data_IF_675266195989
#
_entry.id   IF_675266195989
#
_cell.length_a   1.000
_cell.length_b   1.000
_cell.length_c   1.000
_cell.angle_alpha   90.00
_cell.angle_beta   90.00
_cell.angle_gamma   90.00
#
_symmetry.space_group_name_H-M   'P 1'
#
loop_
_entity.id
_entity.type
_entity.pdbx_description
1 polymer ?
#
# COMPACT_ATOMS: atom_id res chain seq x y z
N UNK A 1 -5.90 -10.22 -20.81
CA UNK A 1 -5.62 -9.27 -19.36
C UNK A 1 -4.24 -9.37 -18.90
N UNK A 2 -3.38 -8.38 -18.99
CA UNK A 2 -2.16 -8.61 -18.30
C UNK A 2 -2.50 -8.94 -17.05
N UNK A 3 -1.59 -9.27 -15.84
CA UNK A 3 -1.48 -9.60 -14.45
C UNK A 3 -0.50 -8.59 -13.69
N UNK A 4 -0.22 -7.25 -13.37
CA UNK A 4 0.92 -6.47 -12.68
C UNK A 4 1.07 -6.81 -11.34
N UNK A 5 2.29 -7.04 -10.70
CA UNK A 5 2.31 -6.72 -9.04
C UNK A 5 2.67 -5.12 -9.31
N UNK A 6 1.74 -4.80 -7.71
CA UNK A 6 1.70 -3.26 -7.09
C UNK A 6 1.84 -3.63 -5.74
N UNK A 7 2.44 -2.32 -5.34
CA UNK A 7 2.65 -2.39 -4.16
C UNK A 7 2.13 -1.09 -3.72
N UNK A 8 1.43 -0.94 -2.79
CA UNK A 8 0.54 0.14 -2.16
C UNK A 8 1.23 0.65 -0.50
N UNK A 9 1.13 1.60 -0.15
CA UNK A 9 1.58 1.90 1.08
C UNK A 9 0.03 2.78 1.78
N UNK A 10 -0.76 2.23 2.55
CA UNK A 10 -1.23 3.22 3.65
C UNK A 10 -0.52 4.09 4.65
N UNK A 11 -0.73 5.46 5.11
CA UNK A 11 -0.62 6.09 5.96
C UNK A 11 -1.29 6.51 6.80
N UNK A 12 -0.96 6.83 7.95
CA UNK A 12 -2.05 7.59 8.71
C UNK A 12 -1.36 8.88 8.55
N UNK A 13 -2.32 9.42 8.37
CA UNK A 13 -2.35 11.43 8.24
C UNK A 13 -1.68 11.56 9.41
N UNK A 14 -2.52 10.42 11.16
CA UNK A 14 -2.53 11.93 12.56
C UNK A 14 -0.94 11.07 12.66
N UNK A 15 -0.09 10.17 12.36
CA UNK A 15 1.25 9.83 12.54
C UNK A 15 0.94 8.99 13.67
N UNK A 16 -0.56 8.14 14.64
CA UNK A 16 -0.27 7.75 15.28
C UNK A 16 0.00 6.29 15.14
N UNK A 17 -0.18 5.61 14.17
CA UNK A 17 -0.10 4.77 13.10
C UNK A 17 1.08 4.17 12.13
N UNK A 18 2.07 3.06 12.20
CA UNK A 18 3.54 3.29 11.44
C UNK A 18 2.25 2.84 9.96
N UNK A 19 2.82 3.43 8.87
CA UNK A 19 2.29 3.03 7.95
C UNK A 19 2.78 1.30 7.41
N UNK A 20 1.57 1.04 6.45
CA UNK A 20 1.72 -0.56 6.13
C UNK A 20 1.86 -0.61 4.68
N UNK A 21 2.93 -1.13 4.35
CA UNK A 21 2.91 -1.50 2.87
C UNK A 21 2.46 -3.19 2.26
N UNK A 22 2.05 -3.26 1.67
CA UNK A 22 0.98 -4.63 0.78
C UNK A 22 1.13 -4.83 -0.52
N UNK A 23 1.03 -5.95 -0.82
CA UNK A 23 1.75 -6.40 -2.36
C UNK A 23 0.18 -7.16 -2.84
N UNK A 24 0.11 -7.00 -4.10
CA UNK A 24 -1.16 -7.10 -4.88
C UNK A 24 -0.84 -7.52 -6.16
N UNK A 25 -1.40 -8.88 -6.16
CA UNK A 25 -1.36 -8.78 -7.90
C UNK A 25 -3.06 -8.63 -8.67
N UNK A 26 -2.52 -7.31 -9.58
CA UNK A 26 -3.93 -6.78 -9.81
C UNK A 26 -4.22 -7.00 -11.38
N UNK A 27 -5.37 -7.18 -12.39
CA UNK A 27 -5.85 -7.32 -14.02
C UNK A 27 -5.68 -5.99 -14.42
N UNK A 28 -6.24 -4.86 -13.17
CA UNK A 28 -6.16 -3.49 -13.42
C UNK A 28 -5.81 -2.61 -12.32
N UNK A 29 -4.99 -1.89 -12.78
CA UNK A 29 -3.96 -0.85 -11.78
C UNK A 29 -4.84 -0.11 -11.24
N UNK A 30 -5.60 0.64 -12.20
CA UNK A 30 -6.25 1.99 -11.69
C UNK A 30 -7.51 1.28 -11.09
N UNK A 31 -8.05 0.93 -11.84
CA UNK A 31 -9.73 0.60 -11.26
C UNK A 31 -9.17 -0.10 -9.45
N UNK A 32 -7.93 -0.88 -9.36
CA UNK A 32 -7.58 -1.04 -8.18
C UNK A 32 -7.03 -0.01 -6.96
N UNK A 33 -6.30 1.12 -7.78
CA UNK A 33 -6.02 1.84 -6.98
C UNK A 33 -7.19 2.79 -6.47
N UNK A 34 -8.25 3.21 -7.27
CA UNK A 34 -9.03 3.86 -6.92
C UNK A 34 -10.07 3.37 -6.19
N UNK A 35 -9.97 1.61 -5.85
CA UNK A 35 -10.95 1.00 -4.64
C UNK A 35 -10.12 1.49 -3.33
N UNK A 36 -8.99 1.41 -3.83
CA UNK A 36 -8.05 1.48 -2.34
C UNK A 36 -8.15 2.50 -1.97
N UNK A 37 -8.28 4.47 -2.70
CA UNK A 37 -8.77 5.17 -1.82
C UNK A 37 -9.79 5.56 -1.73
N UNK A 38 -10.68 4.85 -2.15
CA UNK A 38 -12.26 4.71 -1.88
C UNK A 38 -12.44 3.88 -0.33
N UNK A 39 -12.37 3.04 -0.23
CA UNK A 39 -11.89 2.46 1.26
C UNK A 39 -11.11 3.17 2.33
N UNK A 40 -10.15 3.40 1.57
CA UNK A 40 -8.95 4.27 2.74
C UNK A 40 -9.46 5.68 3.32
N UNK A 41 -9.21 6.65 2.03
CA UNK A 41 -9.64 7.70 2.04
C UNK A 41 -11.20 8.08 2.41
N UNK A 42 -11.54 7.88 1.35
CA UNK A 42 -13.15 8.40 1.23
C UNK A 42 -14.38 7.55 2.28
N UNK A 43 -14.56 6.84 2.40
CA UNK A 43 -15.15 5.77 2.99
C UNK A 43 -14.61 5.85 4.60
N UNK A 44 -13.71 5.93 5.27
CA UNK A 44 -13.26 6.09 6.29
C UNK A 44 -13.08 6.76 6.84
N UNK A 45 -13.39 7.02 8.42
CA UNK A 45 -13.52 7.76 9.28
C UNK A 45 -12.59 7.67 10.49
N UNK A 46 -12.42 8.60 11.03
CA UNK A 46 -11.76 9.08 12.50
C UNK A 46 -10.31 8.27 11.97
N UNK A 47 -10.33 7.21 13.42
CA UNK A 47 -9.07 7.12 13.20
C UNK A 47 -8.30 6.04 11.85
N UNK A 48 -9.59 5.70 11.82
CA UNK A 48 -9.34 4.31 9.99
C UNK A 48 -8.94 4.83 9.13
N UNK A 49 -8.80 6.43 8.86
CA UNK A 49 -8.52 7.38 7.44
C UNK A 49 -7.45 6.77 7.16
N UNK A 50 -6.50 6.75 6.01
CA UNK A 50 -5.35 6.10 5.19
C UNK A 50 -5.31 6.53 4.02
N UNK A 51 -4.26 7.46 3.78
CA UNK A 51 -3.69 7.80 2.76
C UNK A 51 -2.94 6.54 1.59
N UNK A 52 -3.29 6.31 0.71
CA UNK A 52 -3.35 5.54 -0.43
C UNK A 52 -2.20 5.88 -1.09
N UNK A 53 -0.56 5.42 -0.98
CA UNK A 53 0.68 5.91 -1.61
C UNK A 53 0.83 4.14 -2.52
N UNK A 54 1.47 4.52 -3.68
CA UNK A 54 1.97 3.74 -4.35
C UNK A 54 3.42 3.78 -3.81
N UNK A 55 4.12 1.94 -3.16
CA UNK A 55 5.07 2.14 -3.20
C UNK A 55 5.98 1.34 -4.30
N UNK A 56 7.90 0.84 -3.79
CA UNK A 56 7.91 0.05 -4.59
C UNK A 56 8.54 -1.27 -3.77
N UNK A 57 8.81 -2.51 -4.64
CA UNK A 57 9.01 -3.48 -3.82
C UNK A 57 9.84 -3.54 -2.91
N UNK A 58 11.09 -3.34 -3.55
CA UNK A 58 12.14 -2.61 -1.93
C UNK A 58 11.50 -1.86 -1.01
N UNK A 59 10.44 -1.38 -1.18
CA UNK A 59 10.03 -0.68 -0.09
C UNK A 59 8.98 -1.92 1.02
N UNK A 60 8.49 -2.74 -0.10
CA UNK A 60 8.02 -4.20 0.63
C UNK A 60 9.08 -4.84 1.40
N UNK A 61 9.70 -4.80 0.59
CA UNK A 61 10.82 -6.17 1.42
C UNK A 61 11.51 -5.72 2.63
N UNK A 62 12.02 -4.36 2.60
CA UNK A 62 12.02 -3.34 4.09
C UNK A 62 11.39 -3.37 4.67
N UNK A 63 9.85 -3.24 4.40
CA UNK A 63 9.01 -3.21 5.54
C UNK A 63 8.55 -4.54 5.97
N UNK A 64 9.00 -5.59 5.40
CA UNK A 64 8.79 -6.98 5.96
C UNK A 64 9.74 -7.52 6.62
N UNK A 65 10.47 -7.00 6.83
CA UNK A 65 12.02 -7.47 7.66
C UNK A 65 13.05 -8.48 6.97
N UNK A 66 13.00 -8.36 5.62
CA UNK A 66 13.86 -9.55 4.81
C UNK A 66 15.35 -8.61 5.17
N UNK A 67 16.08 -9.20 5.74
CA UNK A 67 17.75 -9.33 5.87
C UNK A 67 17.99 -9.75 3.93
N UNK A 68 18.63 -8.16 4.08
CA UNK A 68 19.28 -7.86 2.75
C UNK A 68 20.66 -9.21 3.27
N UNK A 69 20.25 -10.07 2.18
CA UNK A 69 21.45 -11.11 1.80
C UNK A 69 22.63 -10.20 1.63
N UNK A 70 23.87 -10.37 2.01
CA UNK A 70 24.81 -9.61 1.80
C UNK A 70 25.38 -10.62 0.56
N UNK A 71 25.72 -10.37 -0.86
CA UNK A 71 25.97 -10.59 -1.73
C UNK A 71 27.81 -10.66 -1.29
#
# INVERSE_FOLDING_TARGET
>A
MKSEDLYIRLVDPTGKHQPVITYHRVHDRARFLEAQRDTHERKAKGADVRRVEVASEADYRKSMGYKEQAA
#
